data_IF_176529860599
#
_entry.id   IF_176529860599
#
_cell.length_a   1.000
_cell.length_b   1.000
_cell.length_c   1.000
_cell.angle_alpha   90.00
_cell.angle_beta   90.00
_cell.angle_gamma   90.00
#
_symmetry.space_group_name_H-M   'P 1'
#
loop_
_entity.id
_entity.type
_entity.pdbx_description
1 polymer ?
#
# COMPACT_ATOMS: atom_id res chain seq x y z
N UNK A 1 12.72 69.01 -4.19
CA UNK A 1 14.40 68.19 -4.18
C UNK A 1 14.41 66.74 -3.57
N UNK A 2 13.80 66.15 -4.18
CA UNK A 2 13.92 64.76 -4.41
C UNK A 2 15.62 64.11 -3.77
N UNK A 3 15.32 63.36 -2.43
CA UNK A 3 16.36 62.76 -1.85
C UNK A 3 16.22 61.01 -2.31
N UNK A 4 16.43 60.50 -3.81
CA UNK A 4 16.98 59.18 -4.00
C UNK A 4 17.84 58.81 -2.71
N UNK A 5 17.59 57.99 -1.85
CA UNK A 5 18.25 56.97 -1.24
C UNK A 5 17.88 55.70 -0.56
N UNK A 6 18.50 55.31 -1.10
CA UNK A 6 18.01 53.33 -0.38
C UNK A 6 16.78 52.92 -0.82
N UNK A 7 16.66 52.17 -2.02
CA UNK A 7 15.78 51.43 -2.32
C UNK A 7 16.05 50.00 -1.81
N UNK A 8 15.76 49.84 -0.46
CA UNK A 8 15.88 48.04 -0.10
C UNK A 8 14.71 47.58 -0.21
N UNK A 9 14.28 47.20 -1.16
CA UNK A 9 13.40 46.05 -1.68
C UNK A 9 13.59 44.96 -0.70
N UNK A 10 13.40 45.05 0.68
CA UNK A 10 13.79 43.48 1.07
C UNK A 10 12.24 42.54 1.27
N UNK A 11 12.31 41.96 -0.41
CA UNK A 11 11.68 41.11 -0.67
C UNK A 11 11.57 40.05 0.51
N UNK A 12 10.56 39.67 2.29
CA UNK A 12 10.29 39.30 2.72
C UNK A 12 9.18 37.73 1.67
N UNK A 13 10.50 37.10 1.00
CA UNK A 13 10.03 36.12 0.73
C UNK A 13 10.74 34.90 1.65
N UNK A 14 10.39 35.62 3.06
CA UNK A 14 10.44 34.96 4.27
C UNK A 14 8.84 34.42 5.06
N UNK A 15 8.09 33.94 4.51
CA UNK A 15 6.77 33.56 4.91
C UNK A 15 6.24 32.39 4.36
N UNK A 16 6.71 31.49 3.77
CA UNK A 16 6.58 30.20 2.76
C UNK A 16 7.02 29.17 3.37
N UNK A 17 7.61 28.62 4.66
CA UNK A 17 8.15 27.59 4.65
C UNK A 17 7.31 27.54 6.01
N UNK A 18 6.03 27.52 5.72
CA UNK A 18 5.21 26.31 6.82
C UNK A 18 5.65 25.09 6.00
N UNK A 19 7.05 24.63 6.58
CA UNK A 19 7.02 23.12 6.56
C UNK A 19 6.33 22.67 7.78
N UNK A 20 5.44 21.70 6.64
CA UNK A 20 4.60 20.92 7.26
C UNK A 20 5.29 19.14 8.08
N UNK A 21 5.81 19.55 9.12
CA UNK A 21 6.23 18.13 9.58
C UNK A 21 5.29 16.97 9.62
N UNK A 22 4.26 17.33 9.18
CA UNK A 22 3.24 16.22 9.12
C UNK A 22 3.47 15.66 7.28
N UNK A 23 3.98 16.20 6.62
CA UNK A 23 4.20 15.53 5.06
C UNK A 23 5.38 14.72 5.07
N UNK A 24 5.04 13.39 4.49
CA UNK A 24 6.17 12.73 4.03
C UNK A 24 7.06 13.61 3.09
N UNK A 25 8.11 13.12 3.15
CA UNK A 25 9.16 14.11 1.66
C UNK A 25 8.68 12.92 0.28
N UNK A 26 9.46 13.76 -0.54
CA UNK A 26 9.45 13.48 -1.88
C UNK A 26 10.11 12.19 -1.86
N UNK A 27 11.26 12.26 -1.82
CA UNK A 27 12.35 10.91 -1.60
C UNK A 27 11.50 9.37 -0.66
N UNK A 28 11.01 9.74 0.40
CA UNK A 28 10.24 8.47 1.43
C UNK A 28 8.90 8.19 -0.15
N UNK A 29 8.43 9.13 -0.34
CA UNK A 29 6.84 8.66 -1.32
C UNK A 29 7.52 7.81 -2.49
N UNK A 30 8.47 8.02 -2.94
CA UNK A 30 9.26 7.66 -4.40
C UNK A 30 9.93 5.89 -3.39
N UNK A 31 10.31 5.88 -2.86
CA UNK A 31 10.58 4.91 -2.34
C UNK A 31 9.76 4.09 -1.92
N UNK A 32 8.71 4.47 -1.36
CA UNK A 32 7.33 3.25 -0.77
C UNK A 32 6.68 3.30 -2.00
N UNK A 33 6.62 4.34 -3.25
CA UNK A 33 6.24 3.60 -4.35
C UNK A 33 6.63 2.75 -5.34
N UNK A 34 8.03 2.68 -5.09
CA UNK A 34 8.69 1.75 -5.60
C UNK A 34 8.50 -0.14 -4.66
N UNK A 35 8.66 -0.13 -3.58
CA UNK A 35 8.17 -1.21 -2.72
C UNK A 35 6.49 -1.65 -3.38
N UNK A 36 5.75 -0.66 -3.45
CA UNK A 36 4.33 -0.60 -3.60
C UNK A 36 4.21 -1.50 -4.93
N UNK A 37 4.83 -0.77 -5.78
CA UNK A 37 5.08 -1.80 -7.18
C UNK A 37 5.82 -2.94 -7.32
N UNK A 38 6.76 -3.27 -6.72
CA UNK A 38 7.50 -4.80 -6.17
C UNK A 38 6.68 -5.58 -5.99
N UNK A 39 6.02 -4.98 -4.28
CA UNK A 39 5.19 -6.07 -3.42
C UNK A 39 3.39 -6.17 -4.37
N UNK A 40 3.31 -5.51 -5.04
CA UNK A 40 2.12 -5.87 -6.18
C UNK A 40 2.55 -7.27 -7.80
N UNK A 41 3.48 -7.06 -8.07
CA UNK A 41 4.11 -8.01 -9.09
C UNK A 41 3.92 -9.49 -8.08
N UNK A 42 5.00 -9.47 -6.86
CA UNK A 42 4.90 -10.49 -5.43
C UNK A 42 3.28 -11.31 -5.98
N UNK A 43 2.13 -10.36 -5.56
CA UNK A 43 1.22 -10.57 -5.13
C UNK A 43 0.63 -11.53 -6.23
N UNK A 44 0.53 -10.43 -7.27
CA UNK A 44 -0.34 -11.00 -8.45
C UNK A 44 0.01 -11.90 -9.33
N UNK A 45 1.71 -12.54 -8.83
CA UNK A 45 2.21 -13.69 -8.88
C UNK A 45 1.81 -14.98 -8.47
N UNK A 46 1.46 -14.79 -7.41
CA UNK A 46 1.18 -15.39 -6.22
C UNK A 46 -0.20 -15.89 -6.65
N UNK A 47 -0.96 -14.69 -6.71
CA UNK A 47 -3.08 -15.18 -7.19
C UNK A 47 -2.40 -16.07 -8.93
N UNK A 48 -2.24 -15.63 -9.64
CA UNK A 48 -1.64 -16.58 -10.78
C UNK A 48 -1.29 -18.02 -10.15
N UNK A 49 -0.53 -18.26 -9.32
CA UNK A 49 -0.33 -19.63 -8.75
C UNK A 49 -1.37 -20.63 -8.28
N UNK A 50 -1.96 -19.34 -7.17
CA UNK A 50 -3.25 -20.16 -6.48
C UNK A 50 -4.47 -20.07 -7.37
N UNK A 51 -4.64 -19.30 -8.60
CA UNK A 51 -5.83 -19.67 -9.35
C UNK A 51 -5.51 -21.27 -10.01
N UNK A 52 -4.69 -21.69 -10.28
CA UNK A 52 -3.92 -22.92 -10.83
C UNK A 52 -4.51 -23.77 -10.15
N UNK A 53 -3.97 -23.97 -8.71
CA UNK A 53 -4.16 -24.53 -7.91
C UNK A 53 -5.87 -24.54 -7.33
N UNK A 54 -6.80 -23.54 -7.67
CA UNK A 54 -8.05 -23.73 -7.13
C UNK A 54 -9.33 -24.32 -8.04
N UNK A 55 -8.27 -24.80 -9.41
CA UNK A 55 -9.44 -25.48 -10.55
C UNK A 55 -10.10 -26.25 -10.15
N UNK A 56 -11.21 -26.26 -10.58
CA UNK A 56 -12.03 -27.26 -9.85
C UNK A 56 -11.62 -28.72 -10.45
N UNK A 57 -11.79 -29.54 -9.29
CA UNK A 57 -11.30 -31.20 -9.19
C UNK A 57 -12.19 -31.80 -10.45
N UNK A 58 -12.26 -32.42 -11.10
CA UNK A 58 -12.60 -32.96 -12.46
C UNK A 58 -13.62 -34.52 -11.25
N UNK A 59 -14.29 -35.02 -11.56
CA UNK A 59 -15.17 -36.09 -11.19
C UNK A 59 -13.75 -37.65 -11.97
N UNK A 60 -13.21 -37.59 -11.40
CA UNK A 60 -12.24 -38.71 -11.28
C UNK A 60 -12.90 -40.08 -10.99
N UNK A 61 -13.36 -41.62 -11.21
CA UNK A 61 -13.54 -42.02 -11.18
C UNK A 61 -12.51 -43.04 -10.18
N UNK A 62 -11.32 -42.54 -10.44
CA UNK A 62 -10.30 -43.39 -9.66
C UNK A 62 -9.43 -43.16 -8.50
N UNK A 63 -10.10 -41.39 -7.98
CA UNK A 63 -9.62 -41.13 -6.87
C UNK A 63 -10.68 -41.95 -5.19
N UNK A 64 -9.38 -42.44 -4.48
CA UNK A 64 -9.95 -42.94 -3.68
C UNK A 64 -10.97 -41.64 -2.25
N UNK A 65 -12.26 -42.40 -1.90
CA UNK A 65 -13.00 -41.13 -1.33
C UNK A 65 -11.73 -39.82 0.01
N UNK A 66 -11.40 -40.71 0.09
CA UNK A 66 -10.34 -39.85 1.64
C UNK A 66 -9.57 -38.89 0.16
N UNK A 67 -8.80 -39.31 0.01
CA UNK A 67 -8.19 -38.61 -1.36
C UNK A 67 -8.72 -37.59 -2.03
N UNK A 68 -9.96 -37.57 -2.30
CA UNK A 68 -10.85 -36.63 -2.85
C UNK A 68 -11.15 -35.61 -1.32
N UNK A 69 -11.40 -35.84 -0.39
CA UNK A 69 -11.92 -34.85 0.65
C UNK A 69 -10.20 -34.06 1.08
N UNK A 70 -9.34 -34.61 0.85
CA UNK A 70 -8.03 -33.99 1.08
C UNK A 70 -7.79 -32.99 0.08
N UNK A 71 -7.91 -33.50 -0.79
CA UNK A 71 -7.95 -32.52 -2.66
C UNK A 71 -8.79 -31.27 -2.68
N UNK A 72 -10.32 -31.83 -1.73
CA UNK A 72 -10.86 -30.45 -1.71
C UNK A 72 -10.72 -29.01 -0.35
N UNK A 73 -10.22 -29.96 0.62
CA UNK A 73 -9.87 -29.13 2.15
C UNK A 73 -8.54 -28.31 1.81
N UNK A 74 -7.50 -29.02 0.70
CA UNK A 74 -6.23 -28.20 0.36
C UNK A 74 -7.15 -26.95 -0.64
N UNK A 75 -7.90 -26.96 -1.49
CA UNK A 75 -8.75 -26.67 -2.08
C UNK A 75 -9.39 -24.96 -1.47
N UNK A 76 -9.81 -25.12 -0.44
CA UNK A 76 -10.76 -24.82 0.51
C UNK A 76 -9.86 -23.35 0.97
N UNK A 77 -8.23 -24.63 1.51
CA UNK A 77 -7.43 -23.45 2.29
C UNK A 77 -6.77 -22.26 0.88
N UNK A 78 -6.58 -23.08 -0.37
CA UNK A 78 -6.27 -22.21 -1.22
C UNK A 78 -7.22 -21.23 -1.90
N UNK A 79 -8.34 -21.33 -1.74
CA UNK A 79 -9.36 -20.68 -2.08
C UNK A 79 -9.18 -19.12 -0.96
N UNK A 80 -9.42 -19.18 0.11
CA UNK A 80 -9.24 -18.33 1.14
C UNK A 80 -8.05 -17.54 0.79
N UNK A 81 -6.86 -18.13 0.51
CA UNK A 81 -5.23 -17.84 0.44
C UNK A 81 -5.57 -16.88 -0.57
N UNK A 82 -5.91 -17.15 -2.11
CA UNK A 82 -6.06 -16.38 -3.04
C UNK A 82 -7.08 -15.14 -3.29
N UNK A 83 -8.30 -15.25 -2.04
CA UNK A 83 -9.06 -13.89 -1.49
C UNK A 83 -8.33 -13.11 -1.02
N UNK A 84 -7.38 -13.44 0.17
CA UNK A 84 -6.81 -12.22 1.07
C UNK A 84 -5.97 -11.72 -0.25
N UNK A 85 -5.15 -12.44 -0.91
CA UNK A 85 -4.09 -11.55 -2.00
C UNK A 85 -4.95 -11.12 -3.01
N UNK A 86 -6.12 -11.05 -3.17
CA UNK A 86 -7.32 -10.12 -4.17
C UNK A 86 -7.47 -9.07 -2.79
N UNK A 87 -7.82 -9.26 -2.26
CA UNK A 87 -7.39 -7.77 -1.32
C UNK A 87 -6.49 -7.08 -1.01
N UNK A 88 -5.46 -7.50 -1.02
CA UNK A 88 -4.23 -7.01 -0.96
C UNK A 88 -3.89 -5.94 -2.04
N UNK A 89 -3.84 -6.93 -3.11
CA UNK A 89 -3.97 -6.22 -4.67
C UNK A 89 -4.88 -5.24 -4.86
N UNK A 90 -5.99 -4.65 -4.20
CA UNK A 90 -6.70 -3.66 -4.51
C UNK A 90 -6.42 -2.69 -3.05
N UNK A 91 -5.56 -2.96 -2.17
CA UNK A 91 -5.57 -1.89 -1.16
C UNK A 91 -3.69 -1.30 -1.42
N UNK A 92 -3.19 -2.32 -2.11
CA UNK A 92 -1.87 -2.02 -3.06
C UNK A 92 -2.29 -0.98 -4.01
N UNK A 93 -3.01 -1.13 -5.21
CA UNK A 93 -3.52 -0.20 -5.90
C UNK A 93 -4.10 0.87 -5.38
N UNK A 94 -5.01 0.75 -4.53
CA UNK A 94 -5.20 2.61 -3.83
C UNK A 94 -3.96 2.91 -3.14
N UNK A 95 -3.66 2.58 -2.66
CA UNK A 95 -2.45 2.88 -2.26
C UNK A 95 -1.47 3.91 -2.59
N UNK A 96 -0.96 2.89 -4.60
CA UNK A 96 -0.45 3.90 -5.02
C UNK A 96 -1.32 5.04 -6.17
N UNK A 97 -2.67 4.79 -6.02
CA UNK A 97 -3.57 6.16 -6.01
C UNK A 97 -3.38 7.04 -5.29
N UNK A 98 -3.20 6.90 -4.08
CA UNK A 98 -3.84 7.85 -2.73
C UNK A 98 -2.49 8.35 -2.31
N UNK A 99 -0.34 7.54 -3.10
CA UNK A 99 0.22 8.24 -2.60
C UNK A 99 0.84 9.85 -3.03
N UNK A 100 0.25 10.47 -4.01
CA UNK A 100 0.32 11.26 -4.79
C UNK A 100 -0.76 12.98 -3.56
N UNK A 101 -1.54 12.02 -2.39
CA UNK A 101 -2.20 13.00 -1.67
C UNK A 101 -1.95 13.33 -0.02
N UNK A 102 -1.80 14.77 -0.21
CA UNK A 102 -1.11 15.15 1.17
C UNK A 102 -1.49 14.64 2.04
N UNK A 103 -2.55 13.88 2.50
CA UNK A 103 -3.14 13.04 3.67
C UNK A 103 -2.68 11.85 4.01
N UNK A 104 -1.76 11.61 2.50
CA UNK A 104 -0.89 10.12 2.15
C UNK A 104 -0.44 9.52 3.71
N UNK A 105 -0.11 8.76 4.34
CA UNK A 105 0.92 8.53 5.59
C UNK A 105 -0.10 8.74 6.96
N UNK A 106 -1.31 8.77 6.90
CA UNK A 106 -2.20 9.47 8.19
C UNK A 106 -2.78 7.91 8.42
N UNK A 107 -3.09 8.14 9.52
CA UNK A 107 -4.26 7.02 10.14
C UNK A 107 -5.32 7.34 10.03
N UNK A 108 -6.33 6.68 9.36
CA UNK A 108 -7.48 6.55 8.68
C UNK A 108 -8.62 7.05 10.51
N UNK A 109 -8.00 6.69 10.94
CA UNK A 109 -8.99 6.52 12.60
C UNK A 109 -8.29 7.30 13.61
N UNK A 110 -7.16 7.68 13.76
CA UNK A 110 -6.92 8.86 14.51
C UNK A 110 -6.01 9.99 14.18
N UNK A 111 -5.86 10.01 12.83
CA UNK A 111 -4.92 11.38 12.00
C UNK A 111 -3.85 11.95 12.38
N UNK A 112 -3.51 10.28 13.46
CA UNK A 112 -1.73 10.37 13.51
C UNK A 112 -1.06 9.74 12.19
N UNK A 113 0.32 10.05 12.16
CA UNK A 113 1.31 10.15 11.48
C UNK A 113 1.87 8.21 11.21
N UNK A 114 1.33 7.98 10.21
CA UNK A 114 1.84 6.55 10.28
C UNK A 114 3.40 6.66 10.41
N UNK A 115 4.41 5.77 11.17
CA UNK A 115 5.54 5.18 11.24
C UNK A 115 5.83 4.79 9.53
N UNK A 116 7.21 5.69 9.09
CA UNK A 116 7.76 5.15 7.67
C UNK A 116 7.91 3.45 7.73
N UNK A 117 8.72 3.16 8.89
CA UNK A 117 9.03 1.74 8.77
C UNK A 117 7.71 0.68 8.88
N UNK A 118 7.15 1.25 9.13
CA UNK A 118 5.58 0.53 8.87
C UNK A 118 5.14 0.52 7.27
N UNK A 119 4.86 1.72 6.93
CA UNK A 119 4.89 1.59 5.76
C UNK A 119 5.59 1.12 4.90
N UNK A 120 7.05 0.49 5.37
CA UNK A 120 7.66 0.52 4.47
C UNK A 120 7.86 -1.08 4.39
N UNK A 121 7.21 -1.64 5.85
CA UNK A 121 6.85 -3.12 5.80
C UNK A 121 5.57 -3.50 5.21
N UNK A 122 4.74 -2.87 5.17
CA UNK A 122 3.32 -2.93 4.94
C UNK A 122 2.78 -1.67 4.65
N UNK A 123 2.85 -1.26 3.08
CA UNK A 123 2.67 -0.45 1.82
C UNK A 123 1.45 0.17 1.95
N UNK A 124 0.15 -0.87 2.18
CA UNK A 124 -0.77 -0.55 1.86
C UNK A 124 -1.62 -0.30 3.12
N UNK A 125 -0.64 -0.38 4.56
CA UNK A 125 -1.42 -0.13 5.86
C UNK A 125 -2.02 1.17 5.67
N UNK A 126 -3.45 1.73 6.06
CA UNK A 126 -4.25 2.61 6.68
C UNK A 126 -4.30 3.08 8.11
N UNK A 127 -3.73 1.88 8.97
CA UNK A 127 -3.96 2.10 10.55
C UNK A 127 -2.42 2.65 10.69
N UNK A 128 -1.99 3.10 11.88
CA UNK A 128 -1.14 3.16 12.91
C UNK A 128 -1.45 1.73 13.95
N UNK A 129 -0.17 1.12 14.49
CA UNK A 129 0.00 -0.05 15.26
C UNK A 129 -1.17 0.52 16.51
N UNK A 130 -1.48 1.80 17.12
CA UNK A 130 -2.55 1.73 18.06
C UNK A 130 -3.54 1.17 17.63
N UNK A 131 -4.26 1.69 16.16
CA UNK A 131 -5.45 1.44 15.78
C UNK A 131 -5.79 0.44 15.14
N UNK A 132 -4.79 -0.31 14.54
CA UNK A 132 -4.69 -2.15 13.93
C UNK A 132 -4.83 -3.17 14.41
#
# INVERSE_FOLDING_TARGET
MLDVKTGRLTLAVSMFSSFCETCMTEEEKTSLRDRILDRSVEVELRIEQLRDATQPIPPDKGLGRLTRLEAMQDKSVNEAALQRLRDESIRLHNALVNIMRPDFGNCQNCGQKIAIERLQALPASTLCIECA
#
